data_IF_478746057140
#
_entry.id   IF_478746057140
#
_cell.length_a   1.000
_cell.length_b   1.000
_cell.length_c   1.000
_cell.angle_alpha   90.00
_cell.angle_beta   90.00
_cell.angle_gamma   90.00
#
_symmetry.space_group_name_H-M   'P 1'
#
loop_
_entity.id
_entity.type
_entity.pdbx_description
1 polymer ?
#
# COMPACT_ATOMS: atom_id res chain seq x y z
N UNK A 1 3.20 17.20 15.79
CA UNK A 1 3.07 17.61 13.75
C UNK A 1 1.39 17.19 13.53
N UNK A 2 1.60 18.31 12.29
CA UNK A 2 -0.01 18.80 11.92
C UNK A 2 -1.11 17.42 11.83
N UNK A 3 -0.90 16.43 11.36
CA UNK A 3 -1.80 15.88 11.71
C UNK A 3 -3.16 15.79 12.59
N UNK A 4 -2.93 15.63 13.69
CA UNK A 4 -4.03 15.89 15.23
C UNK A 4 -4.38 17.76 15.08
N UNK A 5 -3.99 18.20 14.40
CA UNK A 5 -4.45 20.21 14.55
C UNK A 5 -5.30 20.21 12.81
N UNK A 6 -6.21 21.19 13.62
CA UNK A 6 -7.15 21.98 12.55
C UNK A 6 -6.28 22.34 11.17
N UNK A 7 -4.89 22.92 11.19
CA UNK A 7 -4.20 23.04 9.65
C UNK A 7 -4.13 21.88 9.08
N UNK A 8 -4.29 20.22 9.54
CA UNK A 8 -3.69 19.46 8.66
C UNK A 8 -4.65 19.45 7.24
N UNK A 9 -6.24 19.65 7.13
CA UNK A 9 -7.03 19.63 6.04
C UNK A 9 -6.08 20.37 5.00
N UNK A 10 -6.04 22.05 5.30
CA UNK A 10 -5.36 22.16 4.26
C UNK A 10 -3.99 21.88 3.76
N UNK A 11 -3.08 21.22 4.72
CA UNK A 11 -1.83 20.69 4.46
C UNK A 11 -2.61 19.16 3.22
N UNK A 12 -2.80 18.85 4.00
CA UNK A 12 -3.67 17.89 3.30
C UNK A 12 -3.53 17.75 1.48
N UNK A 13 -4.56 19.07 1.46
CA UNK A 13 -5.26 19.66 -0.08
C UNK A 13 -3.65 19.80 -0.50
N UNK A 14 -3.13 20.97 0.32
CA UNK A 14 -1.68 21.04 -0.66
C UNK A 14 -0.92 20.05 -1.12
N UNK A 15 -0.81 18.92 -0.72
CA UNK A 15 0.14 18.18 -0.71
C UNK A 15 -0.67 17.12 -1.69
N UNK A 16 -2.18 16.97 -1.73
CA UNK A 16 -2.83 16.25 -2.86
C UNK A 16 -2.77 16.87 -4.16
N UNK A 17 -2.74 18.24 -4.64
CA UNK A 17 -2.38 18.84 -5.40
C UNK A 17 -1.52 18.64 -5.94
N UNK A 18 -0.07 19.56 -4.87
CA UNK A 18 1.47 18.89 -5.92
C UNK A 18 1.54 17.74 -6.00
N UNK A 19 1.14 16.10 -5.49
CA UNK A 19 1.32 15.19 -6.06
C UNK A 19 0.35 14.80 -7.00
N UNK A 20 -0.55 15.05 -6.98
CA UNK A 20 -1.59 14.52 -8.44
C UNK A 20 -1.11 15.61 -9.71
N UNK A 21 -0.13 16.17 -9.58
CA UNK A 21 1.02 17.04 -10.28
C UNK A 21 2.04 16.28 -10.99
N UNK A 22 2.85 16.03 -9.78
CA UNK A 22 4.12 14.81 -10.37
C UNK A 22 3.82 13.49 -9.84
N UNK A 23 2.82 12.82 -10.01
CA UNK A 23 2.62 11.26 -10.01
C UNK A 23 2.75 10.91 -11.35
N UNK A 24 3.76 10.12 -11.41
CA UNK A 24 3.94 9.05 -12.70
C UNK A 24 2.63 8.01 -12.79
N UNK A 25 2.21 8.21 -14.35
CA UNK A 25 1.09 6.88 -13.98
C UNK A 25 1.63 5.87 -14.30
N UNK A 26 1.36 4.69 -13.77
CA UNK A 26 1.63 3.16 -13.74
C UNK A 26 0.08 2.74 -14.07
N UNK A 27 0.20 1.61 -15.21
CA UNK A 27 -1.08 0.80 -15.12
C UNK A 27 -1.22 -0.15 -13.99
N UNK A 28 0.10 -0.61 -13.54
CA UNK A 28 -0.33 -1.31 -12.06
C UNK A 28 1.35 -0.77 -11.32
N UNK A 29 0.91 -0.83 -9.74
CA UNK A 29 2.33 -0.59 -9.37
C UNK A 29 3.12 -1.63 -9.19
N UNK A 30 3.04 -2.36 -9.57
CA UNK A 30 4.09 -3.51 -9.75
C UNK A 30 4.83 -3.37 -11.15
N UNK A 31 4.34 -2.63 -11.85
CA UNK A 31 5.31 -1.98 -13.16
C UNK A 31 6.41 -0.97 -12.61
N UNK A 32 6.60 -0.37 -11.60
CA UNK A 32 7.68 0.57 -10.39
C UNK A 32 8.42 -1.13 -10.38
N UNK A 33 9.74 -0.83 -11.11
CA UNK A 33 10.31 -2.00 -11.20
C UNK A 33 11.77 -1.27 -11.70
N UNK A 34 12.85 -1.53 -11.38
CA UNK A 34 13.67 -1.14 -12.36
C UNK A 34 14.35 -1.54 -13.76
N UNK A 35 14.29 -0.69 -14.37
CA UNK A 35 14.64 -0.66 -15.66
C UNK A 35 16.03 -1.04 -15.75
N UNK A 36 16.54 -2.13 -16.48
CA UNK A 36 17.82 -2.81 -16.22
C UNK A 36 19.11 -2.43 -16.51
N UNK A 37 18.71 -0.67 -17.09
CA UNK A 37 20.46 0.40 -17.58
C UNK A 37 19.74 1.91 -15.91
N UNK A 38 18.80 1.30 -15.32
CA UNK A 38 18.52 2.84 -14.68
C UNK A 38 19.10 2.63 -13.33
N UNK A 39 19.33 4.35 -12.93
CA UNK A 39 19.23 5.15 -11.51
C UNK A 39 17.98 4.03 -10.34
N UNK A 40 18.67 3.65 -9.25
CA UNK A 40 18.15 3.13 -8.27
C UNK A 40 17.44 4.38 -7.70
N UNK A 41 17.71 5.83 -7.99
CA UNK A 41 17.58 7.16 -7.05
C UNK A 41 16.07 7.46 -8.02
N UNK A 42 16.11 6.85 -9.42
CA UNK A 42 14.89 6.90 -9.71
C UNK A 42 13.30 6.20 -9.64
N UNK A 43 13.91 4.90 -9.33
CA UNK A 43 12.86 4.10 -8.45
C UNK A 43 12.31 4.13 -7.20
N UNK A 44 13.29 4.70 -6.33
CA UNK A 44 12.74 5.20 -4.85
C UNK A 44 12.19 6.70 -5.18
N UNK A 45 12.21 7.82 -5.99
CA UNK A 45 11.60 8.48 -6.06
C UNK A 45 10.59 8.31 -6.42
N UNK A 46 9.90 7.81 -7.54
CA UNK A 46 8.64 6.75 -7.78
C UNK A 46 7.80 6.14 -6.33
N UNK A 47 8.98 4.74 -5.90
CA UNK A 47 8.09 4.80 -5.03
C UNK A 47 7.63 5.51 -3.36
N UNK A 48 8.19 6.81 -3.36
CA UNK A 48 8.25 7.54 -2.22
C UNK A 48 6.98 8.61 -2.81
N UNK A 49 6.80 8.56 -4.28
CA UNK A 49 5.63 9.53 -4.89
C UNK A 49 4.37 9.02 -4.63
N UNK A 50 4.44 8.11 -4.71
CA UNK A 50 3.35 6.66 -4.58
C UNK A 50 2.70 6.53 -3.21
N UNK A 51 3.77 6.68 -2.76
CA UNK A 51 3.45 5.97 -0.94
C UNK A 51 2.75 7.73 -0.05
N UNK A 52 3.46 8.75 -1.14
CA UNK A 52 2.74 9.95 -0.41
C UNK A 52 1.69 10.04 -1.07
N UNK A 53 1.69 9.86 -2.44
CA UNK A 53 -0.38 10.24 -3.23
C UNK A 53 -0.93 9.18 -2.30
N UNK A 54 -1.02 8.40 -1.87
CA UNK A 54 -1.43 7.31 -0.61
C UNK A 54 -2.14 8.17 0.24
N UNK A 55 -1.15 8.58 1.20
CA UNK A 55 -1.41 8.54 2.48
C UNK A 55 -1.81 10.27 2.19
N UNK A 56 -1.91 11.01 1.36
CA UNK A 56 -2.80 12.00 1.33
C UNK A 56 -3.91 12.32 0.32
N UNK A 57 -4.28 10.84 0.18
CA UNK A 57 -5.57 10.61 -0.61
C UNK A 57 -5.77 10.86 -1.86
N UNK A 58 -4.69 11.02 -2.69
CA UNK A 58 -4.80 11.21 -4.43
C UNK A 58 -5.83 9.55 -4.48
N UNK A 59 -6.68 9.98 -5.28
CA UNK A 59 -7.75 8.93 -5.63
C UNK A 59 -7.08 7.63 -6.74
N UNK A 60 -6.32 8.23 -7.27
CA UNK A 60 -5.25 7.03 -8.50
C UNK A 60 -4.88 6.34 -7.48
N UNK A 61 -4.06 6.79 -6.58
CA UNK A 61 -3.14 5.62 -6.14
C UNK A 61 -3.87 4.77 -5.10
N UNK A 62 -4.97 5.75 -4.28
CA UNK A 62 -5.98 4.90 -3.29
C UNK A 62 -6.37 3.78 -4.01
N UNK A 63 -7.23 3.84 -5.26
CA UNK A 63 -8.11 2.97 -6.43
C UNK A 63 -6.56 2.09 -6.76
N UNK A 64 -5.69 1.79 -7.54
CA UNK A 64 -4.56 1.21 -7.34
C UNK A 64 -3.84 0.40 -6.48
N UNK A 65 -3.86 0.40 -5.10
CA UNK A 65 -3.15 -0.15 -3.94
C UNK A 65 -4.76 -1.21 -3.75
N UNK A 66 -5.93 -0.93 -3.69
CA UNK A 66 -6.90 -1.47 -3.33
C UNK A 66 -7.24 -2.45 -4.60
N UNK A 67 -7.13 -2.12 -5.28
CA UNK A 67 -7.28 -3.18 -6.92
C UNK A 67 -6.30 -4.44 -6.76
N UNK A 68 -4.77 -3.97 -6.82
CA UNK A 68 -3.76 -4.56 -6.04
C UNK A 68 -3.57 -5.73 -5.23
N UNK A 69 -4.27 -5.26 -4.30
CA UNK A 69 -4.94 -5.75 -3.03
C UNK A 69 -5.92 -6.80 -3.06
N UNK A 70 -6.82 -6.51 -3.56
CA UNK A 70 -7.85 -7.45 -4.37
C UNK A 70 -7.76 -8.92 -5.46
N UNK A 71 -6.59 -7.89 -6.43
CA UNK A 71 -6.19 -9.66 -7.41
C UNK A 71 -5.14 -10.05 -6.36
N UNK A 72 -4.30 -9.72 -5.39
CA UNK A 72 -3.85 -10.24 -4.69
C UNK A 72 -4.30 -11.37 -4.03
N UNK A 73 -5.05 -10.98 -2.65
CA UNK A 73 -6.17 -11.74 -1.73
C UNK A 73 -7.12 -13.19 -2.87
N UNK A 74 -7.35 -12.47 -3.82
CA UNK A 74 -8.17 -13.81 -5.04
C UNK A 74 -6.82 -14.68 -5.65
N UNK A 75 -5.55 -14.42 -5.91
CA UNK A 75 -4.86 -15.27 -6.40
C UNK A 75 -4.21 -15.95 -5.11
N UNK A 76 -3.79 -15.46 -3.84
CA UNK A 76 -4.02 -16.15 -2.80
C UNK A 76 -4.86 -17.34 -1.95
N UNK A 77 -6.11 -17.23 -2.38
CA UNK A 77 -7.08 -18.16 -2.62
C UNK A 77 -7.42 -19.26 -3.20
N UNK A 78 -6.65 -19.46 -4.48
CA UNK A 78 -6.50 -20.43 -5.53
C UNK A 78 -4.90 -20.83 -5.80
N UNK A 79 -3.72 -19.65 -5.18
CA UNK A 79 -2.30 -20.77 -5.25
C UNK A 79 -1.71 -21.02 -4.20
N UNK A 80 -0.54 -22.02 -4.40
CA UNK A 80 -0.32 -22.11 -2.87
C UNK A 80 0.30 -20.95 -2.21
N UNK A 81 0.49 -20.47 -1.04
CA UNK A 81 0.76 -19.30 0.00
C UNK A 81 1.86 -18.52 -0.54
N UNK A 82 2.92 -19.31 -1.09
CA UNK A 82 3.94 -18.82 -1.28
C UNK A 82 4.40 -18.50 -2.87
N UNK A 83 3.57 -18.47 -3.67
CA UNK A 83 3.61 -18.18 -5.16
C UNK A 83 2.65 -17.13 -5.76
N UNK A 84 1.86 -16.23 -4.66
CA UNK A 84 1.45 -14.95 -5.13
C UNK A 84 2.35 -13.74 -3.94
N UNK A 85 3.39 -13.17 -4.44
CA UNK A 85 3.51 -12.15 -3.19
C UNK A 85 3.67 -10.75 -4.09
N UNK A 86 3.41 -10.15 -3.73
CA UNK A 86 3.60 -8.70 -4.20
C UNK A 86 4.99 -8.11 -4.41
N UNK A 87 5.21 -7.38 -5.42
CA UNK A 87 6.28 -6.91 -5.47
C UNK A 87 7.50 -6.40 -4.56
N UNK A 88 8.32 -6.49 -3.77
CA UNK A 88 8.81 -5.95 -2.47
C UNK A 88 9.13 -4.47 -2.88
N UNK A 89 8.98 -3.96 -3.68
CA UNK A 89 9.34 -2.07 -3.66
C UNK A 89 8.08 -1.83 -3.60
N UNK A 90 6.89 -2.35 -3.47
CA UNK A 90 5.21 -1.78 -3.69
C UNK A 90 4.78 -2.19 -2.44
N UNK A 91 4.76 -3.70 -2.05
CA UNK A 91 4.17 -4.06 -1.12
C UNK A 91 4.17 -3.28 0.38
N UNK A 92 4.64 -2.44 0.65
CA UNK A 92 4.23 -1.73 1.72
C UNK A 92 3.22 -0.66 1.61
N UNK A 93 3.21 -0.14 0.29
CA UNK A 93 2.01 0.66 -0.54
C UNK A 93 0.59 -0.65 -0.52
N UNK A 94 0.63 -1.85 -1.27
CA UNK A 94 -0.64 -2.39 -1.47
C UNK A 94 -0.97 -2.99 -0.03
N UNK A 95 -0.50 -3.27 0.77
CA UNK A 95 -0.75 -3.96 1.82
C UNK A 95 -1.41 -2.92 3.03
N UNK A 96 -0.30 -1.95 3.02
CA UNK A 96 -1.27 -0.59 4.21
C UNK A 96 -2.42 -0.17 3.68
N UNK A 97 -2.32 -0.03 2.18
CA UNK A 97 -3.77 0.86 1.49
C UNK A 97 -4.70 -0.03 1.14
N UNK A 98 -4.33 -1.47 0.62
CA UNK A 98 -5.38 -2.28 0.56
C UNK A 98 -6.09 -2.40 1.81
N UNK A 99 -5.68 -2.49 3.38
CA UNK A 99 -6.43 -2.63 4.45
C UNK A 99 -6.95 -1.28 4.66
N UNK A 100 -6.25 0.04 4.97
CA UNK A 100 -7.04 0.99 5.36
C UNK A 100 -7.76 1.32 4.29
N UNK A 101 -8.21 1.14 3.37
CA UNK A 101 -9.27 1.37 2.29
C UNK A 101 -10.45 0.24 2.29
N UNK A 102 -10.35 -0.57 2.22
CA UNK A 102 -10.59 -1.80 2.86
C UNK A 102 -11.56 -2.09 4.35
N UNK A 103 -12.39 -3.27 4.77
CA UNK A 103 -12.77 -3.67 6.19
C UNK A 103 -11.98 -4.53 6.55
N UNK A 104 -13.22 -5.35 7.49
CA UNK A 104 -12.89 -6.14 7.70
C UNK A 104 -12.16 -7.76 7.14
N UNK A 105 -12.68 -7.78 5.75
CA UNK A 105 -11.95 -8.55 4.68
C UNK A 105 -11.09 -8.81 4.16
N UNK A 106 -10.45 -7.71 4.12
CA UNK A 106 -8.78 -7.14 3.70
C UNK A 106 -8.18 -7.31 4.96
N UNK A 107 -8.38 -6.98 6.13
CA UNK A 107 -8.14 -7.08 7.13
C UNK A 107 -7.32 -8.50 8.18
N UNK A 108 -8.73 -9.45 7.69
CA UNK A 108 -8.78 -10.71 8.09
C UNK A 108 -7.78 -11.77 6.85
N UNK A 109 -7.68 -10.99 5.71
CA UNK A 109 -6.76 -12.18 5.27
C UNK A 109 -5.65 -11.66 5.24
N UNK A 110 -4.94 -10.54 5.54
CA UNK A 110 -3.63 -10.01 6.28
C UNK A 110 -3.21 -11.17 7.27
N UNK A 111 -4.57 -10.73 8.28
CA UNK A 111 -4.02 -11.79 9.70
C UNK A 111 -4.14 -13.29 9.36
N UNK A 112 -4.45 -13.80 8.08
CA UNK A 112 -4.38 -15.23 7.75
C UNK A 112 -3.14 -15.70 7.21
N UNK A 113 -2.65 -14.60 6.15
CA UNK A 113 -1.46 -14.50 5.45
C UNK A 113 0.02 -14.57 6.96
N UNK A 114 -0.49 -13.71 7.80
CA UNK A 114 0.87 -13.48 8.68
C UNK A 114 0.99 -14.86 9.65
N UNK A 115 -0.62 -15.51 10.01
CA UNK A 115 -0.75 -16.81 11.09
C UNK A 115 -0.01 -18.16 10.13
N UNK A 116 -0.16 -18.28 8.40
CA UNK A 116 0.45 -18.97 7.55
C UNK A 116 2.07 -19.24 7.40
N UNK A 117 2.81 -17.72 6.89
CA UNK A 117 3.81 -17.52 7.12
C UNK A 117 5.19 -18.11 7.87
N UNK A 118 5.85 -18.25 7.81
CA UNK A 118 6.91 -18.70 8.09
C UNK A 118 8.39 -17.67 8.79
N UNK A 119 7.93 -16.97 7.12
CA UNK A 119 8.98 -15.91 7.34
C UNK A 119 9.01 -14.45 8.15
N UNK A 120 9.73 -14.44 8.82
CA UNK A 120 9.46 -13.14 9.97
C UNK A 120 9.28 -11.45 9.10
N UNK A 121 10.16 -11.74 7.99
CA UNK A 121 9.71 -10.00 7.41
C UNK A 121 8.70 -10.45 6.78
N UNK A 122 7.98 -11.52 6.17
CA UNK A 122 6.28 -11.01 5.99
C UNK A 122 5.46 -10.84 7.21
N UNK A 123 5.58 -11.51 7.92
CA UNK A 123 4.98 -11.49 9.65
C UNK A 123 5.15 -9.98 9.83
N UNK A 124 6.00 -9.15 9.75
CA UNK A 124 6.63 -7.77 9.84
C UNK A 124 5.60 -6.82 9.20
N UNK A 125 5.38 -7.15 7.82
CA UNK A 125 4.75 -6.56 6.42
C UNK A 125 3.45 -6.42 6.76
N UNK A 126 3.09 -8.07 7.50
CA UNK A 126 1.34 -7.86 7.76
C UNK A 126 0.67 -7.41 8.84
N UNK A 127 1.59 -7.01 9.93
CA UNK A 127 1.25 -6.38 10.89
C UNK A 127 1.35 -5.04 10.90
N UNK A 128 2.21 -4.57 9.95
CA UNK A 128 2.09 -3.50 9.42
C UNK A 128 1.10 -2.64 9.43
N UNK A 129 0.71 -3.57 8.05
CA UNK A 129 -0.63 -3.79 7.01
C UNK A 129 -1.80 -3.97 7.90
N UNK A 130 -2.00 -4.50 8.45
CA UNK A 130 -3.03 -4.45 9.66
C UNK A 130 -3.32 -3.42 10.32
N UNK A 131 -2.19 -2.67 10.88
CA UNK A 131 -2.22 -1.55 11.60
C UNK A 131 -2.74 -0.13 10.83
N UNK A 132 -2.50 -0.34 9.71
CA UNK A 132 -3.15 0.93 8.57
C UNK A 132 -4.49 0.88 8.55
N UNK A 133 -5.82 -0.42 9.17
CA UNK A 133 -7.09 0.43 9.05
C UNK A 133 -7.41 1.47 9.83
N UNK A 134 -8.58 1.80 9.29
CA UNK A 134 -8.94 2.75 9.67
C UNK A 134 -10.07 3.06 10.58
N UNK A 135 -10.67 1.21 10.70
CA UNK A 135 -11.50 0.90 11.44
C UNK A 135 -11.26 0.44 12.81
N UNK A 136 -11.04 1.48 14.50
CA UNK A 136 -11.10 1.23 15.56
C UNK A 136 -11.06 -0.45 16.19
N UNK A 137 -12.29 -0.64 16.15
CA UNK A 137 -12.20 -2.50 16.64
C UNK A 137 -11.58 -3.45 15.94
N UNK A 138 -11.42 -3.39 14.68
CA UNK A 138 -10.13 -4.06 14.57
C UNK A 138 -8.47 -4.12 14.63
N UNK A 139 -7.66 -2.79 16.27
CA UNK A 139 -6.75 -2.45 16.14
C UNK A 139 -7.01 -2.76 17.84
N UNK A 140 -8.33 -3.16 18.37
CA UNK A 140 -8.49 -3.12 20.02
C UNK A 140 -7.58 -5.13 19.97
#
# INVERSE_FOLDING_TARGET
MLERSAGYGYFREYMKTLLNGTLVEFENLEDIKPEYTQDVTQLFKDVLIQERACKYGVDKCKSDASAQYKEWMTNYDEASPDNATISPNVNSIVYCYGVANGGEEEWNHAWRHYTKTNLASEKTAMLSAMACTEEVWLLS
#
